data_IF_720785940277
#
_entry.id   IF_720785940277
#
_cell.length_a   1.000
_cell.length_b   1.000
_cell.length_c   1.000
_cell.angle_alpha   90.00
_cell.angle_beta   90.00
_cell.angle_gamma   90.00
#
_symmetry.space_group_name_H-M   'P 1'
#
loop_
_entity.id
_entity.type
_entity.pdbx_description
1 polymer ?
#
# COMPACT_ATOMS: atom_id res chain seq x y z
N UNK A 1 -26.22 2.31 4.00
CA UNK A 1 -24.46 1.27 3.39
C UNK A 1 -24.96 0.02 3.07
N UNK A 2 -24.29 -0.52 1.29
CA UNK A 2 -23.98 -1.75 1.53
C UNK A 2 -23.02 -2.21 2.02
N UNK A 3 -22.59 -3.33 2.67
CA UNK A 3 -21.91 -3.90 3.50
C UNK A 3 -20.57 -3.25 2.23
N UNK A 4 -19.05 -3.38 2.96
CA UNK A 4 -17.99 -3.85 2.41
C UNK A 4 -17.95 -5.27 2.15
N UNK A 5 -17.72 -5.72 0.58
CA UNK A 5 -17.06 -6.50 -0.52
C UNK A 5 -16.04 -6.38 -1.13
N UNK A 6 -15.26 -7.47 -0.05
CA UNK A 6 -13.67 -7.35 -0.60
C UNK A 6 -13.66 -8.08 -1.82
N UNK A 7 -14.48 -8.91 -2.11
CA UNK A 7 -14.82 -9.69 -3.45
C UNK A 7 -14.64 -9.23 -4.76
N UNK A 8 -14.93 -7.69 -4.46
CA UNK A 8 -15.28 -6.67 -5.96
C UNK A 8 -14.14 -5.88 -6.05
N UNK A 9 -13.21 -5.56 -5.60
CA UNK A 9 -12.45 -4.95 -5.16
C UNK A 9 -11.04 -5.63 -5.78
N UNK A 10 -10.21 -4.64 -6.75
CA UNK A 10 -9.36 -5.46 -7.92
C UNK A 10 -7.83 -5.71 -6.86
N UNK A 11 -7.56 -5.06 -5.96
CA UNK A 11 -6.42 -5.35 -5.08
C UNK A 11 -6.59 -6.82 -4.44
N UNK A 12 -7.80 -6.39 -3.90
CA UNK A 12 -7.50 -8.06 -2.59
C UNK A 12 -8.10 -9.30 -3.82
N UNK A 13 -8.74 -9.14 -4.89
CA UNK A 13 -8.85 -10.34 -5.75
C UNK A 13 -7.38 -10.47 -6.02
N UNK A 14 -6.33 -9.89 -6.48
CA UNK A 14 -4.89 -10.37 -6.90
C UNK A 14 -4.26 -10.75 -5.75
N UNK A 15 -4.25 -10.28 -4.29
CA UNK A 15 -3.50 -10.90 -2.98
C UNK A 15 -4.31 -12.04 -2.93
N UNK A 16 -5.78 -11.86 -2.71
CA UNK A 16 -6.24 -13.06 -2.61
C UNK A 16 -5.83 -14.46 -3.22
N UNK A 17 -5.90 -14.42 -4.82
CA UNK A 17 -5.44 -15.57 -5.27
C UNK A 17 -3.95 -16.03 -5.55
N UNK A 18 -2.76 -14.62 -4.69
CA UNK A 18 -2.12 -14.86 -4.88
C UNK A 18 -1.54 -15.75 -2.98
N UNK A 19 -2.11 -15.41 -2.29
CA UNK A 19 -2.23 -16.07 -1.08
C UNK A 19 -2.54 -17.54 -1.10
N UNK A 20 -3.96 -17.86 -2.02
CA UNK A 20 -4.25 -19.65 -2.15
C UNK A 20 -3.40 -20.38 -3.15
N UNK A 21 -2.69 -19.25 -4.07
CA UNK A 21 -1.45 -19.95 -4.95
C UNK A 21 -0.40 -20.28 -4.50
N UNK A 22 0.24 -19.52 -3.54
CA UNK A 22 1.32 -19.48 -2.54
C UNK A 22 2.15 -18.82 -3.76
N UNK A 23 2.09 -17.40 -3.90
CA UNK A 23 3.03 -16.63 -4.67
C UNK A 23 2.77 -15.18 -4.44
N UNK A 24 4.39 -14.35 -4.34
CA UNK A 24 4.34 -12.94 -4.20
C UNK A 24 3.49 -12.18 -5.58
N UNK A 25 3.57 -10.94 -5.22
CA UNK A 25 2.61 -10.16 -6.35
C UNK A 25 3.83 -8.88 -6.03
N UNK A 26 4.58 -8.41 -7.61
CA UNK A 26 5.28 -7.36 -7.72
C UNK A 26 4.44 -6.40 -7.60
N UNK A 27 4.78 -5.21 -6.06
CA UNK A 27 3.95 -4.27 -6.53
C UNK A 27 5.51 -2.76 -6.32
N UNK A 28 5.41 -2.33 -7.87
CA UNK A 28 6.76 -1.53 -7.50
C UNK A 28 6.31 -0.19 -7.64
N UNK A 29 7.15 0.87 -7.20
CA UNK A 29 6.86 2.65 -7.51
C UNK A 29 7.05 3.28 -8.54
N UNK A 30 5.73 3.68 -9.14
CA UNK A 30 6.16 4.69 -10.18
C UNK A 30 6.08 6.21 -10.19
N UNK A 31 7.13 6.71 -11.12
CA UNK A 31 7.66 8.16 -10.68
C UNK A 31 6.85 8.80 -11.89
N UNK A 32 7.16 7.89 -12.96
CA UNK A 32 6.86 8.41 -14.23
C UNK A 32 5.74 7.76 -15.60
N UNK A 33 6.07 8.05 -16.13
CA UNK A 33 4.98 7.29 -17.59
C UNK A 33 6.26 6.62 -17.96
N UNK A 34 7.29 6.33 -18.63
CA UNK A 34 8.48 5.31 -18.42
C UNK A 34 8.34 3.83 -17.15
N UNK A 35 7.87 3.98 -16.40
CA UNK A 35 7.57 3.32 -15.16
C UNK A 35 6.47 2.46 -15.21
N UNK A 36 5.30 3.42 -15.50
CA UNK A 36 4.19 2.55 -15.60
C UNK A 36 3.53 1.82 -17.20
N UNK A 37 4.40 1.98 -18.60
CA UNK A 37 4.65 1.71 -19.69
C UNK A 37 5.87 0.06 -19.04
N UNK A 38 7.24 0.27 -18.45
CA UNK A 38 7.81 -0.78 -18.07
C UNK A 38 7.26 -1.62 -17.19
N UNK A 39 6.71 -0.98 -16.19
CA UNK A 39 6.25 -2.26 -15.18
C UNK A 39 4.83 -3.52 -16.11
N UNK A 40 3.63 -2.37 -16.81
CA UNK A 40 2.80 -3.19 -17.58
C UNK A 40 3.49 -4.23 -18.53
N UNK A 41 4.26 -3.86 -19.25
CA UNK A 41 4.92 -4.72 -20.54
C UNK A 41 5.69 -5.64 -19.97
N UNK A 42 6.25 -5.34 -19.00
CA UNK A 42 6.75 -6.67 -18.05
C UNK A 42 5.56 -7.75 -17.04
N UNK A 43 4.69 -7.23 -16.70
CA UNK A 43 3.63 -8.16 -16.18
C UNK A 43 2.97 -8.84 -17.26
N UNK A 44 2.83 -8.54 -18.32
CA UNK A 44 2.31 -8.95 -19.53
C UNK A 44 2.90 -10.03 -20.66
N UNK A 45 4.41 -9.52 -20.46
CA UNK A 45 5.47 -10.44 -20.92
C UNK A 45 5.38 -11.95 -19.98
N UNK A 46 5.56 -11.61 -18.51
CA UNK A 46 5.38 -12.84 -18.01
C UNK A 46 3.81 -12.99 -17.30
N UNK A 47 2.97 -12.53 -18.27
CA UNK A 47 1.54 -12.96 -17.77
C UNK A 47 1.19 -12.96 -16.08
N UNK A 48 1.69 -12.19 -15.36
CA UNK A 48 1.72 -11.78 -13.73
C UNK A 48 1.03 -11.00 -13.25
N UNK A 49 -0.08 -11.02 -12.68
CA UNK A 49 -0.67 -10.05 -12.08
C UNK A 49 0.60 -8.84 -11.56
N UNK A 50 0.04 -7.45 -11.40
CA UNK A 50 0.59 -6.31 -10.90
C UNK A 50 0.13 -5.50 -9.66
N UNK A 51 0.87 -4.66 -8.78
CA UNK A 51 -0.09 -3.19 -8.10
C UNK A 51 1.00 -2.60 -8.63
N UNK A 52 0.29 -1.50 -9.32
CA UNK A 52 1.42 -0.31 -9.52
C UNK A 52 1.39 0.59 -8.14
N UNK A 53 2.26 0.91 -7.72
CA UNK A 53 2.32 1.82 -6.40
C UNK A 53 2.70 3.02 -6.76
N UNK A 54 2.17 4.49 -6.04
CA UNK A 54 2.29 5.57 -6.40
C UNK A 54 2.38 6.32 -4.56
N UNK A 55 3.55 7.17 -5.04
CA UNK A 55 3.36 7.93 -3.08
C UNK A 55 2.36 9.20 -3.12
N UNK A 56 2.14 9.62 -2.30
CA UNK A 56 1.10 10.90 -1.81
C UNK A 56 1.56 12.45 -2.97
N UNK A 57 3.26 12.12 -3.22
CA UNK A 57 3.86 13.30 -4.20
C UNK A 57 3.06 13.05 -5.52
N UNK A 58 2.91 11.80 -5.83
CA UNK A 58 2.06 12.02 -7.47
C UNK A 58 1.00 12.97 -7.24
N UNK A 59 0.02 12.60 -6.23
CA UNK A 59 -0.95 13.60 -6.25
C UNK A 59 -0.51 15.14 -6.00
N UNK A 60 0.10 15.65 -4.89
CA UNK A 60 0.30 16.60 -4.78
C UNK A 60 1.27 17.65 -5.93
N UNK A 61 2.22 16.46 -6.72
CA UNK A 61 2.61 17.37 -7.96
C UNK A 61 2.11 17.74 -8.97
N UNK A 62 1.46 16.57 -9.36
CA UNK A 62 0.52 16.67 -10.83
C UNK A 62 -0.65 16.56 -10.57
N UNK A 63 -1.19 16.53 -9.52
CA UNK A 63 -2.95 16.99 -9.11
C UNK A 63 -3.33 15.52 -9.54
N UNK A 64 -2.63 14.11 -9.38
CA UNK A 64 -3.04 12.89 -9.68
C UNK A 64 -2.76 12.60 -11.25
N UNK A 65 -2.08 13.21 -11.76
CA UNK A 65 -1.98 12.80 -13.26
C UNK A 65 -1.09 11.79 -13.63
N UNK A 66 -0.55 11.46 -12.56
CA UNK A 66 0.37 9.93 -12.86
C UNK A 66 -0.62 9.00 -12.60
N UNK A 67 -1.33 9.24 -11.66
CA UNK A 67 -2.50 8.19 -10.81
C UNK A 67 -3.47 8.02 -12.04
N UNK A 68 -4.09 9.34 -12.97
CA UNK A 68 -4.77 8.56 -14.02
C UNK A 68 -4.10 7.67 -15.51
N UNK A 69 -3.12 7.97 -15.40
CA UNK A 69 -1.99 7.52 -16.39
C UNK A 69 -2.13 6.05 -15.83
N UNK A 70 -1.63 5.47 -14.65
CA UNK A 70 -1.79 4.59 -14.23
C UNK A 70 -2.50 3.69 -14.34
N UNK A 71 -3.97 4.66 -13.86
CA UNK A 71 -5.40 3.34 -13.83
C UNK A 71 -5.75 3.31 -15.56
N UNK A 72 -5.63 4.19 -16.33
CA UNK A 72 -5.68 4.13 -17.34
C UNK A 72 -5.30 2.78 -18.13
N UNK A 73 -3.50 2.97 -17.84
CA UNK A 73 -2.82 1.57 -18.40
C UNK A 73 -3.14 0.16 -17.97
N UNK A 74 -3.23 0.03 -16.49
CA UNK A 74 -3.96 -0.93 -15.89
C UNK A 74 -5.54 -1.08 -16.15
N UNK A 75 -6.02 -0.67 -17.00
CA UNK A 75 -7.71 -1.19 -17.69
C UNK A 75 -6.81 -1.71 -18.87
N UNK A 76 -6.13 -1.06 -19.52
CA UNK A 76 -5.53 -1.32 -20.74
C UNK A 76 -5.02 -2.82 -20.98
N UNK A 77 -4.39 -2.84 -19.69
CA UNK A 77 -3.62 -3.95 -19.91
C UNK A 77 -4.27 -5.89 -20.16
N UNK A 78 -3.37 -6.62 -20.49
CA UNK A 78 -3.88 -8.03 -20.32
C UNK A 78 -3.90 -8.95 -19.60
N UNK A 79 -3.42 -8.66 -18.56
CA UNK A 79 -3.64 -9.25 -17.20
C UNK A 79 -4.01 -8.56 -15.94
N UNK A 80 -4.49 -8.79 -14.65
CA UNK A 80 -4.62 -8.15 -13.77
C UNK A 80 -4.00 -7.25 -13.40
N UNK A 81 -4.36 -5.90 -13.29
CA UNK A 81 -3.35 -4.67 -12.72
C UNK A 81 -4.17 -3.89 -11.50
N UNK A 82 -3.84 -3.51 -10.39
CA UNK A 82 -4.70 -2.73 -9.43
C UNK A 82 -3.13 -1.43 -9.38
N UNK A 83 -4.17 -0.14 -9.07
CA UNK A 83 -3.33 1.16 -8.37
C UNK A 83 -3.23 0.94 -7.17
N UNK A 84 -2.44 1.64 -6.24
CA UNK A 84 -2.15 1.98 -4.90
C UNK A 84 -1.65 2.70 -4.24
N UNK A 85 -2.16 3.26 -3.71
CA UNK A 85 -2.00 4.66 -2.93
C UNK A 85 -0.79 4.05 -1.51
N UNK A 86 0.66 4.72 -1.96
CA UNK A 86 1.24 3.93 -0.83
C UNK A 86 2.03 4.75 0.23
N UNK A 87 2.34 4.97 1.51
CA UNK A 87 2.02 5.85 2.46
C UNK A 87 1.56 7.00 2.61
N UNK A 88 0.44 6.72 2.26
CA UNK A 88 -0.75 7.85 2.78
C UNK A 88 -0.49 8.22 4.36
N UNK A 89 -0.09 9.47 4.68
CA UNK A 89 0.05 9.76 5.77
C UNK A 89 -0.78 10.90 6.15
N UNK A 90 -1.18 11.35 5.53
CA UNK A 90 -2.45 12.71 6.05
C UNK A 90 -3.48 12.22 5.48
N UNK A 91 -4.88 12.36 6.71
CA UNK A 91 -5.67 12.20 6.84
C UNK A 91 -6.89 13.18 5.13
N UNK A 92 -6.70 14.06 5.16
CA UNK A 92 -7.45 14.93 4.09
C UNK A 92 -6.93 14.20 2.80
N UNK A 93 -5.37 13.86 2.95
CA UNK A 93 -5.24 13.43 1.44
C UNK A 93 -5.58 12.04 1.21
N UNK A 94 -5.94 11.43 2.56
CA UNK A 94 -6.37 10.35 2.11
C UNK A 94 -8.01 10.05 1.97
N UNK A 95 -8.82 11.20 2.16
CA UNK A 95 -9.96 11.16 1.60
C UNK A 95 -9.90 11.95 0.68
N UNK A 96 -9.18 12.47 0.41
CA UNK A 96 -8.91 13.69 -1.14
C UNK A 96 -8.93 12.10 -2.36
N UNK A 97 -7.99 11.62 -2.12
CA UNK A 97 -7.55 10.21 -3.26
C UNK A 97 -8.63 8.96 -3.27
N UNK A 98 -9.40 8.91 -1.97
CA UNK A 98 -10.76 8.20 -2.12
C UNK A 98 -11.98 8.70 -3.02
N UNK A 99 -12.03 10.11 -2.66
CA UNK A 99 -13.10 11.00 -3.06
C UNK A 99 -12.73 10.73 -4.74
N UNK A 100 -11.66 11.06 -5.17
CA UNK A 100 -11.38 11.56 -6.57
C UNK A 100 -10.27 11.21 -7.41
N UNK A 101 -9.84 9.93 -7.14
CA UNK A 101 -8.41 9.73 -7.39
C UNK A 101 -8.91 8.09 -8.11
N UNK A 102 -8.70 7.23 -9.25
CA UNK A 102 -8.85 5.99 -9.45
C UNK A 102 -7.80 5.06 -8.69
N UNK A 103 -7.63 4.58 -7.42
CA UNK A 103 -7.32 3.73 -6.81
C UNK A 103 -7.86 2.68 -6.45
N UNK A 104 -7.47 1.59 -6.55
CA UNK A 104 -7.82 0.51 -6.02
C UNK A 104 -7.61 -0.37 -4.43
N UNK A 105 -6.61 0.86 -3.63
CA UNK A 105 -6.75 0.43 -2.48
C UNK A 105 -5.96 1.81 -1.89
N UNK A 106 -5.21 1.88 -0.75
CA UNK A 106 -4.55 2.98 -0.14
C UNK A 106 -3.99 2.53 1.00
N UNK A 107 -2.85 2.42 1.33
CA UNK A 107 -2.48 2.46 2.40
C UNK A 107 -2.42 3.22 3.50
N UNK A 108 -3.16 3.13 4.91
CA UNK A 108 -3.70 4.20 5.78
C UNK A 108 -2.16 4.16 6.74
N UNK A 109 -1.18 4.70 6.73
CA UNK A 109 -0.35 4.66 7.09
C UNK A 109 -0.39 5.86 8.52
N UNK A 110 -0.34 6.43 9.50
CA UNK A 110 -1.01 6.27 10.66
C UNK A 110 0.26 6.23 11.78
N UNK A 111 1.30 5.72 11.39
CA UNK A 111 2.45 5.27 12.22
C UNK A 111 3.08 6.37 12.68
N UNK A 112 2.82 7.38 12.44
CA UNK A 112 3.51 8.91 13.19
C UNK A 112 2.86 9.09 14.45
N UNK A 113 1.21 8.46 14.61
CA UNK A 113 0.86 8.54 15.82
C UNK A 113 0.70 7.94 16.79
N UNK A 114 0.28 8.32 18.24
CA UNK A 114 0.74 7.03 19.52
C UNK A 114 -0.35 6.23 18.99
N UNK A 115 -0.20 4.91 19.39
CA UNK A 115 -0.95 3.33 19.35
C UNK A 115 -2.06 3.44 18.91
N UNK A 116 -3.12 3.73 20.41
CA UNK A 116 -4.47 4.19 20.19
C UNK A 116 -4.89 4.99 19.58
N UNK A 117 -4.05 6.47 19.29
CA UNK A 117 -4.56 7.48 18.02
C UNK A 117 -4.03 6.40 16.76
N UNK A 118 -3.49 5.77 16.53
CA UNK A 118 -3.61 5.55 14.81
C UNK A 118 -4.55 3.99 14.74
N UNK A 119 -4.76 3.52 15.85
CA UNK A 119 -5.74 2.63 15.88
C UNK A 119 -7.05 3.04 15.77
N UNK A 120 -7.32 4.22 16.03
CA UNK A 120 -8.71 5.12 16.27
C UNK A 120 -8.33 5.68 15.09
N UNK A 121 -7.75 6.47 14.12
CA UNK A 121 -7.62 6.77 13.18
C UNK A 121 -7.70 5.66 11.58
N UNK A 122 -7.20 4.81 11.90
CA UNK A 122 -7.32 3.95 11.03
C UNK A 122 -8.65 3.34 10.97
N UNK A 123 -9.41 2.86 12.09
CA UNK A 123 -10.51 2.49 12.17
C UNK A 123 -11.71 3.19 11.26
N UNK A 124 -10.97 4.73 10.98
CA UNK A 124 -12.26 5.45 10.77
C UNK A 124 -12.08 5.52 9.14
N UNK A 125 -10.73 5.61 8.74
CA UNK A 125 -10.36 5.68 7.33
C UNK A 125 -10.39 4.76 6.31
N UNK A 126 -10.31 3.24 7.12
CA UNK A 126 -10.62 2.19 6.54
C UNK A 126 -12.50 1.89 6.12
N UNK A 127 -13.34 2.45 7.02
CA UNK A 127 -14.53 2.54 7.09
C UNK A 127 -14.82 3.65 5.93
N UNK A 128 -14.08 4.67 5.86
CA UNK A 128 -14.06 5.57 4.69
C UNK A 128 -13.86 4.86 3.44
N UNK A 129 -12.80 4.86 2.94
CA UNK A 129 -11.98 3.83 1.88
C UNK A 129 -13.32 2.86 1.42
N UNK A 130 -13.46 1.97 2.31
CA UNK A 130 -14.56 0.93 2.32
C UNK A 130 -16.09 1.63 1.61
N UNK A 131 -16.68 1.83 2.06
CA UNK A 131 -17.45 2.93 1.81
C UNK A 131 -17.32 3.43 -0.11
N UNK A 132 -16.34 3.48 -0.34
CA UNK A 132 -15.80 3.97 -1.92
C UNK A 132 -15.34 3.01 -2.55
N UNK A 133 -15.54 1.52 -1.94
CA UNK A 133 -14.76 0.87 -2.62
C UNK A 133 -13.38 0.05 -2.81
N UNK A 134 -12.54 0.98 -2.23
CA UNK A 134 -11.17 0.68 -2.00
C UNK A 134 -11.03 0.15 -0.96
N UNK A 135 -9.96 -1.09 -1.25
CA UNK A 135 -9.34 -1.83 0.09
C UNK A 135 -8.19 -1.15 0.59
N UNK A 136 -7.86 -1.27 2.22
CA UNK A 136 -6.79 -0.69 2.95
C UNK A 136 -5.25 -1.64 3.13
N UNK A 137 -4.35 -1.07 3.51
CA UNK A 137 -3.51 -1.74 4.01
C UNK A 137 -2.66 -0.58 5.25
N UNK A 138 -2.59 -0.99 6.00
CA UNK A 138 -1.78 -0.72 7.55
C UNK A 138 -0.24 -1.06 7.60
N UNK A 139 0.69 -0.60 8.50
CA UNK A 139 1.48 -1.11 9.28
C UNK A 139 1.66 -1.09 10.62
N UNK A 140 1.75 -2.62 11.10
CA UNK A 140 1.41 -1.98 12.63
C UNK A 140 3.13 -2.22 13.05
N UNK A 141 3.27 -0.93 13.54
CA UNK A 141 4.60 -0.96 13.63
C UNK A 141 5.27 -0.28 12.68
N UNK A 142 6.96 0.09 12.88
CA UNK A 142 7.67 1.10 12.40
C UNK A 142 8.63 0.84 11.79
N UNK A 143 8.89 0.21 10.43
CA UNK A 143 10.01 0.00 9.17
C UNK A 143 10.96 1.30 8.96
N UNK A 144 12.12 0.65 9.54
CA UNK A 144 12.64 1.93 9.75
C UNK A 144 13.46 2.43 8.37
N UNK A 145 14.03 3.56 8.10
CA UNK A 145 14.87 3.85 6.25
C UNK A 145 13.56 5.03 5.89
N UNK A 146 14.32 5.48 4.72
CA UNK A 146 13.46 6.31 3.87
C UNK A 146 13.65 5.68 2.62
N UNK A 147 13.22 6.96 1.53
CA UNK A 147 13.13 6.72 0.03
C UNK A 147 12.44 7.71 -0.40
N UNK A 148 12.67 8.06 -1.91
CA UNK A 148 11.94 9.40 -1.94
C UNK A 148 10.73 9.33 -2.89
N UNK A 149 9.66 10.48 -1.90
CA UNK A 149 8.71 9.96 -1.37
C UNK A 149 8.16 10.00 0.27
N UNK A 150 9.07 8.85 0.85
CA UNK A 150 8.76 8.46 2.02
C UNK A 150 10.00 9.17 3.41
N UNK A 151 9.64 9.71 4.19
CA UNK A 151 10.24 10.63 5.09
C UNK A 151 11.43 9.79 6.19
N UNK A 152 12.29 10.00 6.17
CA UNK A 152 13.76 9.89 6.70
C UNK A 152 12.84 9.21 8.25
N UNK A 153 13.20 7.95 8.88
CA UNK A 153 12.75 7.36 10.37
C UNK A 153 14.29 7.61 11.37
N UNK A 154 15.08 8.55 10.86
CA UNK A 154 16.75 8.55 11.83
C UNK A 154 16.09 8.85 13.33
N UNK A 155 15.32 9.99 13.77
CA UNK A 155 14.97 10.11 15.03
C UNK A 155 14.33 9.25 15.95
N UNK A 156 13.80 8.22 14.82
CA UNK A 156 12.83 7.14 15.59
C UNK A 156 13.16 5.75 15.51
N UNK A 157 13.21 5.03 16.74
CA UNK A 157 14.07 3.60 17.22
C UNK A 157 12.44 2.99 16.19
N UNK A 158 13.05 1.73 15.03
CA UNK A 158 12.17 0.81 14.44
C UNK A 158 11.59 -0.19 15.68
N UNK A 159 10.20 -0.42 15.46
CA UNK A 159 9.53 -0.95 16.07
C UNK A 159 9.12 -2.36 15.25
N UNK A 160 9.67 -3.64 15.80
CA UNK A 160 9.55 -5.06 14.88
C UNK A 160 7.85 -5.00 15.17
N UNK A 161 6.87 -5.47 14.07
CA UNK A 161 5.70 -5.79 14.55
C UNK A 161 5.71 -7.37 15.35
N UNK A 162 4.40 -6.82 16.36
CA UNK A 162 3.98 -8.29 17.50
C UNK A 162 2.78 -9.01 17.39
N UNK A 163 2.71 -9.83 17.60
CA UNK A 163 1.07 -10.82 17.45
C UNK A 163 0.19 -9.78 18.10
N UNK A 164 0.64 -9.07 19.30
CA UNK A 164 -0.88 -8.32 19.34
C UNK A 164 -0.90 -7.18 18.58
N UNK A 165 0.01 -6.31 17.86
CA UNK A 165 -0.63 -5.80 16.99
C UNK A 165 -1.20 -5.99 16.03
N UNK A 166 -0.89 -7.19 15.43
CA UNK A 166 -1.50 -7.66 14.16
C UNK A 166 -3.16 -8.07 14.47
N UNK A 167 -2.85 -8.20 15.53
CA UNK A 167 -4.84 -8.71 15.65
C UNK A 167 -5.26 -7.19 16.24
N UNK A 168 -4.10 -6.05 16.64
CA UNK A 168 -4.94 -4.63 16.41
C UNK A 168 -5.63 -4.30 15.61
N UNK A 169 -4.66 -4.26 14.75
CA UNK A 169 -4.52 -3.68 13.05
C UNK A 169 -6.11 -4.42 12.19
N UNK A 170 -5.89 -6.21 12.59
CA UNK A 170 -7.16 -7.06 11.62
C UNK A 170 -8.31 -6.15 12.62
N UNK A 171 -8.18 -5.75 13.59
CA UNK A 171 -9.75 -5.68 14.32
C UNK A 171 -9.79 -4.23 13.71
N UNK A 172 -9.58 -3.79 13.10
CA UNK A 172 -9.45 -1.96 12.42
C UNK A 172 -10.55 -2.37 10.66
N UNK A 173 -10.31 -3.31 10.56
CA UNK A 173 -10.74 -3.97 9.15
C UNK A 173 -9.91 -3.91 8.19
N UNK A 174 -8.80 -3.66 8.15
CA UNK A 174 -7.75 -3.61 7.03
C UNK A 174 -7.88 -4.72 6.07
N UNK A 175 -7.56 -5.17 4.81
CA UNK A 175 -7.76 -6.09 3.88
C UNK A 175 -6.48 -6.40 3.82
N UNK A 176 -5.10 -5.74 4.42
CA UNK A 176 -3.75 -6.63 4.45
C UNK A 176 -2.94 -5.74 4.92
N UNK A 177 -1.61 -6.30 5.60
CA UNK A 177 -0.99 -5.39 6.14
C UNK A 177 0.43 -5.40 5.96
N UNK A 178 1.43 -4.45 6.14
CA UNK A 178 3.15 -4.75 6.24
C UNK A 178 3.29 -4.99 7.39
N UNK A 179 3.90 -6.08 7.67
CA UNK A 179 4.99 -5.98 9.05
C UNK A 179 6.06 -5.35 8.79
N UNK A 180 6.83 -5.18 9.86
CA UNK A 180 8.13 -5.14 10.19
C UNK A 180 8.94 -6.03 11.13
N UNK A 181 9.51 -6.66 10.28
CA UNK A 181 10.30 -8.44 10.91
C UNK A 181 12.09 -7.82 10.44
N UNK A 182 12.33 -7.11 10.48
CA UNK A 182 13.55 -6.64 10.19
C UNK A 182 13.84 -6.51 8.51
N UNK A 183 13.05 -6.13 7.53
CA UNK A 183 13.22 -5.52 6.55
C UNK A 183 12.95 -3.82 7.04
N UNK A 184 13.57 -2.79 5.89
CA UNK A 184 14.11 -1.39 5.77
C UNK A 184 13.22 -1.05 4.23
N UNK A 185 13.28 0.40 4.72
CA UNK A 185 12.97 1.24 3.80
C UNK A 185 14.60 1.58 2.94
N UNK A 186 14.87 1.62 1.74
CA UNK A 186 16.10 2.09 0.83
C UNK A 186 17.74 1.02 1.25
N UNK A 187 18.78 1.03 1.51
CA UNK A 187 19.75 -0.03 1.29
C UNK A 187 19.89 -0.37 2.85
N UNK A 188 20.14 -1.57 2.89
CA UNK A 188 20.41 -2.09 4.19
C UNK A 188 22.05 -2.00 4.23
N UNK A 189 22.90 -1.18 4.02
CA UNK A 189 24.30 -1.05 4.06
C UNK A 189 25.04 -2.17 4.37
N UNK A 190 26.32 -2.45 4.67
CA UNK A 190 27.37 -3.20 4.82
C UNK A 190 26.77 -4.56 4.88
N UNK A 191 25.88 -4.37 6.47
CA UNK A 191 25.35 -6.21 6.92
C UNK A 191 24.62 -6.82 6.16
N UNK A 192 23.55 -5.89 5.30
CA UNK A 192 22.80 -6.89 4.72
C UNK A 192 21.48 -7.02 5.08
N UNK A 193 20.45 -7.82 4.85
CA UNK A 193 19.14 -7.67 5.26
C UNK A 193 19.42 -8.95 6.42
N UNK A 194 18.88 -8.73 7.71
CA UNK A 194 18.61 -9.61 8.55
C UNK A 194 17.22 -9.75 8.90
N UNK A 195 16.29 -10.65 8.29
CA UNK A 195 15.08 -10.97 8.06
C UNK A 195 14.69 -11.90 9.70
N UNK A 196 13.49 -12.18 10.28
CA UNK A 196 13.23 -12.60 11.83
C UNK A 196 11.91 -13.36 10.56
N UNK A 197 12.17 -14.72 9.90
CA UNK A 197 11.23 -15.05 8.96
C UNK A 197 10.56 -15.78 10.58
N UNK A 198 10.67 -16.56 11.45
CA UNK A 198 9.75 -17.15 12.16
C UNK A 198 9.33 -16.18 13.04
N UNK A 199 9.16 -15.09 12.82
CA UNK A 199 7.99 -13.75 13.52
C UNK A 199 6.70 -14.44 13.43
#
# INVERSE_FOLDING_TARGET
MTAWDPTKNRTYQILKDAEEKGYGVVAPIAYNIEHIIAFIQAAEAKRSPLIIQVFPWAITFSSGLLVIAAAHAAKCASVPVAIHLDHAQDEALIRQAADTLPFDSIMVDMSHYAMDENLARTVELVRYCHERGIATEAEPGRIEGGEDGIANTEDLEGALTTEEQVQEFVATGIDFLAPAFGNIHGEYGPRGPELQFDR
#
